data_IF_241832117566
#
_entry.id   IF_241832117566
#
_cell.length_a   1.000
_cell.length_b   1.000
_cell.length_c   1.000
_cell.angle_alpha   90.00
_cell.angle_beta   90.00
_cell.angle_gamma   90.00
#
_symmetry.space_group_name_H-M   'P 1'
#
loop_
_entity.id
_entity.type
_entity.pdbx_description
1 polymer ?
#
# COMPACT_ATOMS: atom_id res chain seq x y z
N UNK A 1 -7.78 -30.55 3.06
CA UNK A 1 -9.57 -28.90 2.95
C UNK A 1 -8.66 -27.73 2.78
N UNK A 2 -9.03 -27.01 2.50
CA UNK A 2 -8.68 -26.01 1.84
C UNK A 2 -8.65 -24.67 2.94
N UNK A 3 -7.64 -24.53 3.58
CA UNK A 3 -7.94 -23.51 5.01
C UNK A 3 -8.02 -22.42 4.33
N UNK A 4 -8.74 -22.06 3.13
CA UNK A 4 -9.23 -20.56 3.33
C UNK A 4 -11.03 -20.49 3.62
N UNK A 5 -11.43 -22.09 2.92
CA UNK A 5 -12.92 -22.09 2.97
C UNK A 5 -13.78 -21.75 4.03
N UNK A 6 -14.34 -21.01 3.85
CA UNK A 6 -15.77 -20.37 5.32
C UNK A 6 -14.78 -19.44 6.08
N UNK A 7 -13.91 -18.75 5.08
CA UNK A 7 -13.28 -17.54 5.82
C UNK A 7 -13.83 -16.29 5.28
N UNK A 8 -13.53 -14.98 5.90
CA UNK A 8 -14.40 -13.89 5.18
C UNK A 8 -13.00 -12.63 5.32
N UNK A 9 -12.89 -12.32 3.92
CA UNK A 9 -11.85 -11.01 3.93
C UNK A 9 -12.42 -9.67 3.41
N UNK A 10 -12.02 -8.50 4.22
CA UNK A 10 -12.50 -7.23 3.78
C UNK A 10 -10.88 -6.68 3.12
N UNK A 11 -10.71 -6.25 1.26
CA UNK A 11 -9.83 -5.71 1.02
C UNK A 11 -10.21 -3.86 0.59
N UNK A 12 -9.82 -3.00 1.26
CA UNK A 12 -9.80 -1.87 1.22
C UNK A 12 -9.52 -1.35 -0.11
N UNK A 13 -9.45 -0.14 -0.96
CA UNK A 13 -9.38 0.31 -2.19
C UNK A 13 -9.51 -0.73 -3.56
N UNK A 14 -10.30 -1.83 -3.08
CA UNK A 14 -10.80 -2.54 -4.30
C UNK A 14 -11.28 -2.37 -5.72
N UNK A 15 -11.76 -1.38 -5.92
CA UNK A 15 -12.02 -0.82 -7.06
C UNK A 15 -11.61 -1.21 -8.43
N UNK A 16 -9.76 -1.34 -8.08
CA UNK A 16 -9.07 -1.39 -9.22
C UNK A 16 -7.82 -1.57 -8.85
N UNK A 17 -6.44 -1.80 -9.68
CA UNK A 17 -5.45 -2.27 -9.22
C UNK A 17 -5.14 -3.48 -8.56
N UNK A 18 -4.25 -2.89 -7.54
CA UNK A 18 -3.66 -4.17 -6.53
C UNK A 18 -4.73 -4.72 -6.20
N UNK A 19 -5.37 -3.57 -5.42
CA UNK A 19 -6.75 -3.84 -4.80
C UNK A 19 -8.04 -5.28 -5.09
N UNK A 20 -8.42 -4.54 -6.28
CA UNK A 20 -8.75 -6.10 -7.24
C UNK A 20 -8.44 -7.05 -7.19
N UNK A 21 -7.35 -7.16 -7.73
CA UNK A 21 -6.57 -7.89 -8.04
C UNK A 21 -6.10 -8.73 -6.75
N UNK A 22 -6.56 -8.57 -5.69
CA UNK A 22 -6.23 -9.35 -4.47
C UNK A 22 -7.53 -9.69 -4.04
N UNK A 23 -8.55 -9.25 -3.93
CA UNK A 23 -10.04 -9.23 -3.99
C UNK A 23 -10.30 -10.99 -4.67
N UNK A 24 -9.68 -10.50 -6.26
CA UNK A 24 -10.26 -11.44 -6.98
C UNK A 24 -9.75 -12.66 -6.78
N UNK A 25 -8.02 -12.81 -6.40
CA UNK A 25 -7.79 -13.63 -5.93
C UNK A 25 -7.93 -14.67 -4.29
N UNK A 26 -7.94 -13.48 -3.65
CA UNK A 26 -9.35 -14.01 -2.46
C UNK A 26 -10.03 -14.90 -2.60
N UNK A 27 -11.28 -14.26 -3.63
CA UNK A 27 -12.40 -14.84 -3.92
C UNK A 27 -11.91 -16.38 -4.56
N UNK A 28 -11.44 -16.89 -5.48
CA UNK A 28 -10.75 -17.86 -6.60
C UNK A 28 -9.98 -18.72 -5.31
N UNK A 29 -9.69 -18.52 -4.10
CA UNK A 29 -9.05 -18.81 -3.40
C UNK A 29 -10.19 -19.29 -2.10
N UNK A 30 -11.23 -19.06 -2.24
CA UNK A 30 -11.79 -19.23 -1.73
C UNK A 30 -12.71 -18.91 -0.07
N UNK A 31 -12.11 -17.60 -0.18
CA UNK A 31 -12.90 -16.81 0.89
C UNK A 31 -13.83 -16.17 0.30
N UNK A 32 -15.22 -16.38 1.08
CA UNK A 32 -15.73 -15.23 1.13
C UNK A 32 -15.57 -13.45 1.06
N UNK A 33 -15.24 -12.91 -0.23
CA UNK A 33 -14.77 -11.37 0.06
C UNK A 33 -15.45 -10.10 -0.20
N UNK A 34 -15.42 -9.10 0.85
CA UNK A 34 -15.59 -8.15 0.51
C UNK A 34 -14.81 -6.99 -0.08
N UNK A 35 -14.97 -6.40 -1.28
CA UNK A 35 -14.25 -5.20 -1.85
C UNK A 35 -14.56 -3.83 -1.66
N UNK A 36 -13.70 -3.25 -0.66
CA UNK A 36 -14.35 -1.42 -0.13
C UNK A 36 -13.62 -0.57 -1.14
N UNK A 37 -14.59 0.57 -1.72
CA UNK A 37 -14.51 1.78 -1.68
C UNK A 37 -14.70 2.38 -2.08
N UNK A 38 -14.59 3.95 -2.08
CA UNK A 38 -15.32 5.04 -2.32
C UNK A 38 -16.32 4.89 -2.51
N UNK A 39 -16.46 4.56 -4.63
CA UNK A 39 -17.47 4.33 -5.32
C UNK A 39 -17.64 2.55 -5.52
N UNK A 40 -18.77 2.69 -5.50
CA UNK A 40 -19.15 1.00 -5.92
C UNK A 40 -18.52 0.70 -7.55
N UNK A 41 -18.01 -0.48 -7.36
CA UNK A 41 -17.45 -1.41 -8.29
C UNK A 41 -18.20 -2.03 -9.16
N UNK A 42 -18.98 -1.67 -10.34
CA UNK A 42 -20.13 -2.84 -11.03
C UNK A 42 -19.02 -3.92 -11.25
N UNK A 43 -18.41 -5.13 -10.94
CA UNK A 43 -18.04 -6.01 -11.74
C UNK A 43 -18.39 -7.43 -11.38
N UNK A 44 -19.39 -8.00 -12.39
CA UNK A 44 -20.29 -9.00 -11.95
C UNK A 44 -19.20 -10.14 -12.28
N UNK A 45 -19.78 -11.22 -11.63
CA UNK A 45 -19.03 -12.54 -12.01
C UNK A 45 -17.46 -12.68 -11.17
N UNK A 46 -17.35 -11.65 -10.03
CA UNK A 46 -15.64 -11.90 -9.78
C UNK A 46 -15.56 -12.69 -8.30
N UNK A 47 -16.77 -13.18 -7.44
CA UNK A 47 -17.53 -13.53 -6.38
C UNK A 47 -16.60 -12.79 -5.61
N UNK A 48 -16.66 -11.16 -5.62
CA UNK A 48 -16.00 -10.01 -4.44
C UNK A 48 -17.62 -9.51 -4.47
N UNK A 49 -17.95 -9.18 -3.11
CA UNK A 49 -19.11 -8.68 -2.63
C UNK A 49 -18.65 -6.54 -2.60
N UNK A 50 -19.19 -5.84 -3.19
CA UNK A 50 -18.65 -4.45 -3.22
C UNK A 50 -19.36 -3.75 -1.65
N UNK A 51 -18.75 -3.30 -1.43
CA UNK A 51 -18.97 -1.83 -0.12
C UNK A 51 -18.70 -0.60 -0.20
N UNK A 52 -18.97 0.33 0.14
CA UNK A 52 -18.79 1.60 -0.22
C UNK A 52 -18.09 1.86 1.23
N UNK A 53 -16.72 2.36 0.75
CA UNK A 53 -16.30 2.57 2.31
C UNK A 53 -15.24 3.93 2.15
N UNK A 54 -15.14 4.51 2.71
CA UNK A 54 -13.88 5.91 2.96
C UNK A 54 -13.49 5.73 4.19
N UNK A 55 -11.79 5.24 3.84
CA UNK A 55 -10.72 5.24 4.82
C UNK A 55 -10.67 6.66 6.07
N UNK A 56 -10.62 7.63 5.44
CA UNK A 56 -11.07 9.03 5.75
C UNK A 56 -12.50 9.19 7.12
N UNK A 57 -12.91 8.11 6.56
CA UNK A 57 -14.26 8.48 7.78
C UNK A 57 -14.88 7.36 8.77
N UNK A 58 -14.22 8.05 10.00
CA UNK A 58 -14.49 6.65 11.15
C UNK A 58 -15.80 6.12 10.93
N UNK A 59 -17.22 6.81 10.65
CA UNK A 59 -18.15 6.12 10.85
C UNK A 59 -18.29 5.47 9.39
N UNK A 60 -17.67 5.87 8.10
CA UNK A 60 -18.08 5.23 7.01
C UNK A 60 -17.27 3.61 7.46
N UNK A 61 -15.76 4.06 8.52
CA UNK A 61 -15.36 2.55 8.52
C UNK A 61 -16.00 1.39 9.51
N UNK A 62 -16.94 2.34 10.68
CA UNK A 62 -17.94 1.28 11.59
C UNK A 62 -19.09 0.95 10.61
N UNK A 63 -19.40 1.42 9.75
CA UNK A 63 -20.65 0.89 9.12
C UNK A 63 -19.94 -0.45 7.73
N UNK A 64 -19.30 -0.18 7.50
CA UNK A 64 -18.81 -0.89 6.29
C UNK A 64 -18.51 -2.59 7.13
N UNK A 65 -17.73 -2.10 7.90
CA UNK A 65 -17.02 -3.57 9.27
C UNK A 65 -18.43 -4.14 9.70
N UNK A 66 -19.46 -3.19 10.21
CA UNK A 66 -20.95 -3.71 10.76
C UNK A 66 -21.51 -4.37 9.36
N UNK A 67 -21.73 -4.35 8.44
CA UNK A 67 -22.07 -4.59 7.08
C UNK A 67 -21.82 -6.37 6.93
N UNK A 68 -20.23 -6.13 6.90
CA UNK A 68 -19.66 -7.80 6.86
C UNK A 68 -19.90 -8.70 7.61
N UNK A 69 -19.60 -7.99 9.19
CA UNK A 69 -20.57 -8.74 10.49
C UNK A 69 -21.74 -9.45 10.75
N UNK A 70 -22.91 -8.35 9.97
CA UNK A 70 -24.10 -8.60 9.92
C UNK A 70 -24.55 -9.58 9.29
N UNK A 71 -23.68 -9.62 7.77
CA UNK A 71 -23.84 -10.72 6.70
C UNK A 71 -23.29 -12.32 6.80
N UNK A 72 -22.17 -12.15 8.00
CA UNK A 72 -21.36 -13.42 7.78
C UNK A 72 -20.54 -13.73 9.15
N UNK A 73 -21.16 -12.30 9.98
CA UNK A 73 -20.65 -13.41 11.57
C UNK A 73 -19.15 -13.01 12.09
N UNK A 74 -18.64 -13.18 11.11
CA UNK A 74 -17.00 -13.28 11.15
C UNK A 74 -16.11 -12.22 10.23
N UNK A 75 -14.87 -11.94 10.35
CA UNK A 75 -13.60 -11.48 9.80
C UNK A 75 -12.54 -11.85 9.90
N UNK A 76 -11.71 -12.62 8.70
CA UNK A 76 -10.82 -13.35 9.25
C UNK A 76 -9.25 -12.86 8.83
N UNK A 77 -9.90 -11.72 7.79
CA UNK A 77 -8.47 -11.16 7.00
C UNK A 77 -9.15 -9.62 6.50
N UNK A 78 -8.10 -8.74 7.37
CA UNK A 78 -8.29 -7.49 6.34
C UNK A 78 -7.19 -7.07 5.35
N UNK A 79 -7.04 -6.22 4.50
CA UNK A 79 -6.20 -5.87 3.29
C UNK A 79 -6.29 -4.71 2.99
N UNK A 80 -5.86 -3.45 4.29
CA UNK A 80 -5.32 -2.15 4.01
C UNK A 80 -4.64 -1.96 2.66
N UNK A 81 -5.38 -1.81 1.52
CA UNK A 81 -4.64 -1.19 0.33
C UNK A 81 -5.12 0.31 -0.10
N UNK A 82 -6.28 0.66 0.27
CA UNK A 82 -6.38 2.11 0.00
C UNK A 82 -5.25 2.59 0.27
N UNK A 83 -5.59 3.42 -0.66
CA UNK A 83 -3.80 4.95 -0.41
C UNK A 83 -3.84 5.47 -1.56
N UNK A 84 -3.36 7.24 -1.62
CA UNK A 84 -2.84 7.76 -2.77
C UNK A 84 -1.31 8.41 -2.79
N UNK A 85 -0.99 9.04 -3.70
CA UNK A 85 0.05 9.58 -3.76
C UNK A 85 0.66 10.85 -4.23
N UNK A 86 0.99 11.63 -4.08
CA UNK A 86 1.09 12.78 -4.32
C UNK A 86 2.60 13.24 -4.99
N UNK A 87 2.91 13.80 -6.19
CA UNK A 87 3.85 14.20 -6.93
C UNK A 87 4.07 15.60 -6.77
N UNK A 88 5.08 16.31 -5.78
CA UNK A 88 5.73 17.43 -6.04
C UNK A 88 7.22 17.71 -4.86
N UNK A 89 7.83 18.54 -4.73
CA UNK A 89 8.94 18.66 -4.22
C UNK A 89 8.14 18.66 -2.74
N UNK A 90 8.87 18.32 -1.76
CA UNK A 90 8.69 18.91 -0.34
C UNK A 90 8.45 20.26 -0.01
N UNK A 91 9.07 21.38 -0.92
CA UNK A 91 8.68 22.63 -0.57
C UNK A 91 7.26 23.41 -1.57
N UNK A 92 6.87 22.47 -2.25
CA UNK A 92 5.87 22.50 -2.88
C UNK A 92 4.57 22.10 -2.37
N UNK A 93 4.86 21.25 -1.00
CA UNK A 93 3.88 20.76 -0.98
C UNK A 93 3.19 21.16 0.29
N UNK A 94 1.84 21.54 0.23
CA UNK A 94 1.08 22.46 1.02
C UNK A 94 0.70 21.45 2.38
N UNK A 95 0.56 22.04 3.70
CA UNK A 95 0.47 21.37 4.70
C UNK A 95 -1.06 20.55 4.70
N UNK A 96 -1.90 20.66 3.92
CA UNK A 96 -3.54 20.15 3.56
C UNK A 96 -3.20 19.18 2.39
N UNK A 97 -2.62 18.82 1.40
CA UNK A 97 -2.09 18.14 0.78
C UNK A 97 -1.75 17.02 1.53
N UNK A 98 -0.33 17.20 2.48
CA UNK A 98 0.42 15.93 3.73
C UNK A 98 -0.66 15.74 4.47
N UNK A 99 -1.44 16.64 5.11
CA UNK A 99 -2.57 15.73 5.53
C UNK A 99 -3.78 14.93 5.06
N UNK A 100 -3.89 15.29 3.91
CA UNK A 100 -4.63 14.77 2.93
C UNK A 100 -4.37 13.03 2.97
N UNK A 101 -2.64 13.08 2.53
CA UNK A 101 -2.18 12.36 2.01
C UNK A 101 -1.72 10.81 3.68
N UNK A 102 -1.40 11.96 4.71
CA UNK A 102 -1.19 11.22 6.03
C UNK A 102 -2.72 10.33 6.61
N UNK A 103 -3.80 11.17 6.05
CA UNK A 103 -5.43 11.05 6.40
C UNK A 103 -5.62 9.65 5.61
N UNK A 104 -5.28 9.34 4.61
CA UNK A 104 -5.51 8.46 3.27
C UNK A 104 -4.55 6.96 3.90
N UNK A 105 -3.39 7.82 3.87
CA UNK A 105 -2.70 6.34 3.98
C UNK A 105 -1.95 5.99 5.28
N UNK A 106 -2.14 6.87 5.87
CA UNK A 106 -1.72 6.07 8.11
C UNK A 106 -2.93 6.03 8.70
N UNK A 107 -3.75 7.15 8.74
CA UNK A 107 -4.70 6.86 9.81
C UNK A 107 -5.98 6.64 9.15
N UNK A 108 -6.20 5.96 7.76
CA UNK A 108 -7.16 5.52 7.31
C UNK A 108 -6.57 3.79 7.52
N UNK A 109 -5.47 3.57 7.26
CA UNK A 109 -4.85 1.97 7.82
C UNK A 109 -5.12 1.93 9.34
N UNK A 110 -5.27 2.95 10.38
CA UNK A 110 -5.17 3.07 11.48
C UNK A 110 -7.00 2.59 11.85
N UNK A 111 -7.44 3.65 11.27
CA UNK A 111 -9.17 3.80 11.27
C UNK A 111 -10.02 1.57 11.37
N UNK A 112 -9.88 1.42 9.78
CA UNK A 112 -9.95 0.06 9.07
C UNK A 112 -9.23 -0.47 10.03
N UNK A 113 -7.86 -0.82 10.50
CA UNK A 113 -7.11 -2.18 11.54
C UNK A 113 -8.19 -1.97 12.77
N UNK A 114 -8.19 -0.84 13.71
CA UNK A 114 -8.80 -0.78 14.65
C UNK A 114 -10.26 -1.24 14.98
N UNK A 115 -11.05 -0.95 14.39
CA UNK A 115 -12.27 -1.11 13.92
C UNK A 115 -12.58 -2.87 13.67
N UNK A 116 -11.61 -3.42 12.87
CA UNK A 116 -11.71 -4.75 12.70
C UNK A 116 -10.97 -5.82 13.74
N UNK A 117 -10.24 -5.02 14.42
CA UNK A 117 -9.42 -6.16 15.55
C UNK A 117 -10.15 -6.54 16.93
N UNK A 118 -11.06 -5.92 16.87
CA UNK A 118 -11.64 -7.51 18.07
C UNK A 118 -12.34 -8.45 16.83
N UNK A 119 -12.95 -8.40 16.15
CA UNK A 119 -13.40 -9.52 14.99
C UNK A 119 -11.88 -10.45 14.38
N UNK A 120 -10.80 -10.11 14.27
CA UNK A 120 -9.74 -10.27 14.13
C UNK A 120 -8.91 -11.09 15.22
N UNK A 121 -9.02 -10.82 16.46
CA UNK A 121 -8.83 -11.44 17.71
C UNK A 121 -9.78 -12.86 17.37
N UNK A 122 -10.80 -12.13 17.53
CA UNK A 122 -12.08 -13.15 17.60
C UNK A 122 -11.73 -14.41 16.49
N UNK A 123 -11.44 -14.44 14.90
CA UNK A 123 -10.82 -15.21 14.50
C UNK A 123 -9.17 -15.74 14.45
N UNK A 124 -8.72 -15.40 15.50
CA UNK A 124 -7.12 -15.44 15.18
C UNK A 124 -6.56 -15.14 14.01
N UNK A 125 -7.07 -13.89 13.22
CA UNK A 125 -7.65 -13.62 11.98
C UNK A 125 -6.20 -12.95 11.29
N UNK A 126 -6.25 -12.54 10.27
CA UNK A 126 -5.32 -11.72 9.20
C UNK A 126 -5.01 -10.09 9.32
N UNK A 127 -3.85 -9.71 9.99
CA UNK A 127 -4.16 -7.89 9.07
C UNK A 127 -2.97 -7.55 8.09
N UNK A 128 -3.19 -7.26 6.58
CA UNK A 128 -2.56 -6.94 5.58
C UNK A 128 -2.28 -6.10 5.75
N UNK A 129 -1.04 -5.21 5.47
CA UNK A 129 -0.87 -3.74 5.29
C UNK A 129 -0.11 -3.89 3.74
N UNK A 130 -0.39 -2.86 3.17
CA UNK A 130 -0.04 -2.53 1.84
C UNK A 130 1.10 -1.42 1.98
N UNK A 131 1.97 -1.73 2.31
CA UNK A 131 3.59 -0.96 2.34
C UNK A 131 4.02 -0.68 0.53
N UNK A 132 5.66 -0.06 0.21
CA UNK A 132 5.94 0.23 -0.51
C UNK A 132 6.97 0.17 -0.10
N UNK A 133 8.06 -0.23 -1.93
CA UNK A 133 9.83 0.06 -1.32
C UNK A 133 9.78 1.61 -0.59
N UNK A 134 9.06 2.40 -1.41
CA UNK A 134 8.67 4.19 -0.35
C UNK A 134 8.98 4.13 0.92
N UNK A 135 8.47 2.80 1.55
CA UNK A 135 8.70 2.29 3.21
C UNK A 135 9.94 2.28 3.56
N UNK A 136 11.08 1.84 2.87
CA UNK A 136 12.46 1.84 3.04
C UNK A 136 13.31 2.96 2.61
N UNK A 137 13.07 3.44 1.00
CA UNK A 137 13.75 4.38 0.18
C UNK A 137 12.88 6.19 0.23
N UNK A 138 13.54 6.98 1.44
CA UNK A 138 12.54 8.12 0.09
C UNK A 138 12.72 8.62 -1.09
N UNK A 139 11.87 8.91 -1.91
CA UNK A 139 11.86 9.32 -3.07
C UNK A 139 11.66 10.70 -3.64
N UNK A 140 12.60 11.09 -4.32
CA UNK A 140 12.86 12.74 -4.58
C UNK A 140 11.12 12.92 -4.79
N UNK A 141 10.58 14.06 -5.01
CA UNK A 141 9.10 14.26 -6.06
C UNK A 141 7.80 13.60 -5.00
N UNK A 142 8.51 12.70 -4.08
CA UNK A 142 7.37 12.00 -3.35
C UNK A 142 7.30 11.63 -1.89
N UNK A 143 7.61 13.19 -1.29
CA UNK A 143 8.73 13.02 0.15
C UNK A 143 7.39 12.22 1.08
N UNK A 144 5.92 13.10 1.10
CA UNK A 144 4.87 12.76 1.69
C UNK A 144 4.62 11.58 1.65
N UNK A 145 4.85 10.98 0.56
CA UNK A 145 3.72 9.32 0.32
C UNK A 145 5.48 8.37 1.10
N UNK A 146 6.78 8.73 0.64
CA UNK A 146 7.46 8.11 1.00
C UNK A 146 7.65 8.40 2.72
N UNK A 147 7.31 9.49 3.39
CA UNK A 147 6.95 9.68 5.16
C UNK A 147 5.87 8.01 5.47
N UNK A 148 4.66 8.59 4.58
CA UNK A 148 3.32 7.94 5.27
C UNK A 148 4.15 5.94 5.07
N UNK A 149 4.53 5.70 4.10
CA UNK A 149 4.86 4.55 3.74
C UNK A 149 5.89 4.05 4.91
N UNK A 150 6.84 4.80 5.35
CA UNK A 150 7.86 4.58 6.32
C UNK A 150 6.67 4.40 7.55
N UNK A 151 6.30 5.84 8.14
CA UNK A 151 5.51 5.36 9.57
C UNK A 151 4.32 4.21 9.69
N UNK A 152 4.03 3.52 7.94
CA UNK A 152 3.54 2.33 8.47
C UNK A 152 4.51 1.07 8.05
N UNK A 153 5.57 1.34 8.19
CA UNK A 153 7.24 0.35 8.89
C UNK A 153 6.78 -0.09 10.17
N UNK A 154 6.89 1.18 10.76
CA UNK A 154 6.90 1.14 12.32
C UNK A 154 5.66 0.87 13.18
N UNK A 155 4.26 1.38 12.39
CA UNK A 155 3.18 0.71 12.36
C UNK A 155 2.83 -0.92 12.52
N UNK A 156 3.40 -1.47 11.42
CA UNK A 156 3.25 -2.48 11.37
C UNK A 156 3.82 -3.46 12.67
N UNK A 157 5.13 -3.20 12.87
CA UNK A 157 5.98 -3.59 13.91
C UNK A 157 5.80 -3.66 15.31
N UNK A 158 5.35 -2.13 15.51
CA UNK A 158 4.32 -1.78 17.07
C UNK A 158 3.09 -3.34 17.01
N UNK A 159 2.22 -3.23 16.27
CA UNK A 159 0.80 -3.67 15.99
C UNK A 159 1.32 -5.38 16.11
N UNK A 160 1.76 -5.72 15.32
CA UNK A 160 2.57 -7.03 15.48
C UNK A 160 2.89 -7.58 16.87
N UNK A 161 3.66 -6.96 17.05
CA UNK A 161 3.94 -7.29 18.90
C UNK A 161 3.01 -6.95 19.42
N UNK A 162 1.89 -6.24 19.83
CA UNK A 162 0.65 -6.01 20.57
C UNK A 162 -0.61 -6.48 20.63
N UNK A 163 -1.03 -7.20 19.29
CA UNK A 163 -1.63 -8.57 18.95
C UNK A 163 -0.81 -9.68 18.85
N UNK A 164 0.06 -9.98 18.70
CA UNK A 164 0.79 -11.62 18.71
C UNK A 164 -0.15 -12.43 20.17
N UNK A 165 -0.31 -11.90 21.35
CA UNK A 165 -1.07 -12.73 22.55
C UNK A 165 -1.85 -13.15 21.78
N UNK A 166 -3.15 -12.70 21.26
CA UNK A 166 -4.45 -12.83 20.75
C UNK A 166 -4.50 -13.79 19.70
N UNK A 167 -2.98 -14.28 18.91
CA UNK A 167 -3.48 -14.87 18.08
C UNK A 167 -3.08 -14.34 16.14
N UNK A 168 -3.48 -12.96 16.55
CA UNK A 168 -3.74 -12.21 15.10
C UNK A 168 -1.80 -11.97 14.64
N UNK A 169 -2.32 -12.05 13.20
CA UNK A 169 -1.42 -12.44 12.36
C UNK A 169 -1.14 -11.00 11.36
N UNK A 170 -0.15 -10.20 11.71
CA UNK A 170 0.44 -9.42 11.06
C UNK A 170 1.05 -9.15 10.00
N UNK A 171 1.06 -8.72 8.75
CA UNK A 171 2.27 -8.74 7.28
C UNK A 171 2.06 -7.30 7.15
N UNK A 172 2.71 -7.17 5.93
CA UNK A 172 3.34 -5.91 5.47
C UNK A 172 3.85 -5.95 4.42
N UNK A 173 3.06 -6.17 3.23
CA UNK A 173 3.63 -6.29 1.64
C UNK A 173 4.19 -4.61 1.52
N UNK A 174 5.37 -5.08 0.50
CA UNK A 174 6.45 -4.26 0.30
C UNK A 174 6.36 -4.08 -1.31
N UNK A 175 5.42 -3.58 -2.46
CA UNK A 175 5.71 -3.86 -3.84
C UNK A 175 7.07 -2.81 -4.04
N UNK A 176 7.36 -3.30 -5.23
CA UNK A 176 7.78 -2.67 -6.44
C UNK A 176 7.09 -1.43 -7.25
N UNK A 177 7.32 -1.28 -8.54
CA UNK A 177 6.68 -0.62 -9.30
C UNK A 177 5.95 -1.51 -9.96
N UNK A 178 4.22 -1.58 -9.58
CA UNK A 178 3.09 -2.32 -10.20
C UNK A 178 2.38 -1.61 -11.43
N UNK A 179 2.06 -2.42 -12.53
CA UNK A 179 1.25 -2.00 -13.65
C UNK A 179 -0.04 -1.69 -13.54
N UNK A 180 -0.20 -0.45 -12.97
CA UNK A 180 -1.45 -0.55 -12.62
C UNK A 180 -1.59 1.30 -12.86
N UNK A 181 -3.19 1.71 -12.37
CA UNK A 181 -3.65 3.18 -12.81
C UNK A 181 -3.30 4.02 -11.54
N UNK A 182 -2.51 3.57 -10.62
CA UNK A 182 -2.26 4.04 -9.53
C UNK A 182 -1.21 5.71 -9.65
N UNK A 183 -0.12 4.97 -10.22
CA UNK A 183 0.48 6.69 -10.89
C UNK A 183 0.18 7.51 -11.97
N UNK A 184 -0.84 7.22 -12.36
CA UNK A 184 -2.21 7.94 -13.19
C UNK A 184 -2.45 9.11 -12.82
N UNK A 185 -2.93 8.50 -11.89
CA UNK A 185 -4.02 8.75 -10.47
C UNK A 185 -3.25 9.53 -9.53
N UNK A 186 -1.55 9.78 -9.39
CA UNK A 186 -1.20 10.65 -8.38
C UNK A 186 -2.18 11.97 -8.58
N UNK A 187 -1.87 12.83 -7.53
CA UNK A 187 -2.16 14.13 -7.23
C UNK A 187 -1.01 14.61 -7.57
N UNK A 188 -0.84 15.51 -8.19
CA UNK A 188 -0.25 16.48 -8.07
C UNK A 188 0.00 18.05 -7.06
N UNK A 189 0.90 18.56 -7.02
CA UNK A 189 1.23 19.39 -6.07
C UNK A 189 0.45 21.01 -6.59
N UNK A 190 -0.89 21.75 -5.99
CA UNK A 190 -1.53 22.41 -6.29
C UNK A 190 -0.49 24.00 -7.01
N UNK A 191 0.22 24.13 -6.57
CA UNK A 191 1.72 25.40 -6.51
C UNK A 191 2.83 25.07 -6.49
N UNK A 192 2.84 24.48 -7.63
CA UNK A 192 4.50 23.96 -8.27
C UNK A 192 5.31 25.61 -9.01
N UNK A 193 6.86 25.04 -8.30
CA UNK A 193 7.62 25.91 -8.39
C UNK A 193 8.01 25.69 -9.86
N UNK A 194 8.77 26.66 -10.53
CA UNK A 194 9.26 26.15 -11.63
C UNK A 194 11.22 26.06 -11.29
N UNK A 195 11.44 26.11 -10.47
CA UNK A 195 12.93 25.72 -9.83
C UNK A 195 12.96 23.72 -10.14
N UNK A 196 11.24 23.56 -9.52
CA UNK A 196 11.22 21.76 -9.68
C UNK A 196 10.95 20.80 -10.58
N UNK A 197 10.30 21.77 -11.90
CA UNK A 197 10.33 21.31 -12.81
C UNK A 197 10.63 20.12 -14.10
N UNK A 198 12.46 20.50 -13.82
CA UNK A 198 13.24 19.32 -14.01
C UNK A 198 13.54 18.06 -13.52
N UNK A 199 13.42 18.18 -11.96
CA UNK A 199 12.92 17.08 -11.58
C UNK A 199 11.66 16.16 -11.69
N UNK A 200 10.40 17.07 -11.73
CA UNK A 200 9.35 16.42 -11.96
C UNK A 200 8.90 15.73 -13.15
N UNK A 201 9.65 16.58 -13.96
CA UNK A 201 9.48 15.64 -15.47
C UNK A 201 10.46 14.64 -15.32
N UNK A 202 11.59 14.33 -15.22
CA UNK A 202 12.46 13.18 -14.61
C UNK A 202 11.92 11.74 -14.02
N UNK A 203 10.94 12.27 -12.55
CA UNK A 203 10.25 11.54 -12.04
C UNK A 203 9.29 10.77 -12.93
N UNK A 204 8.23 11.97 -13.89
CA UNK A 204 7.15 11.37 -14.37
C UNK A 204 7.69 10.39 -15.55
N UNK A 205 8.90 10.79 -16.25
CA UNK A 205 9.21 9.95 -17.37
C UNK A 205 10.00 8.64 -16.77
N UNK A 206 11.03 8.74 -15.04
CA UNK A 206 10.86 7.45 -14.86
C UNK A 206 10.39 6.77 -14.57
N UNK A 207 9.29 6.90 -13.71
CA UNK A 207 8.02 6.48 -13.11
C UNK A 207 7.06 5.76 -14.16
N UNK A 208 7.08 6.37 -15.29
CA UNK A 208 6.28 5.90 -16.73
C UNK A 208 7.25 4.28 -17.01
N UNK A 209 8.35 4.80 -17.52
CA UNK A 209 9.01 3.22 -17.58
C UNK A 209 8.84 2.35 -16.51
N UNK A 210 8.73 2.98 -15.39
CA UNK A 210 8.96 1.87 -14.11
C UNK A 210 8.00 1.19 -14.02
N UNK A 211 6.88 1.97 -13.98
CA UNK A 211 5.25 1.42 -13.95
C UNK A 211 5.70 0.46 -15.27
N UNK A 212 5.39 0.37 -16.39
CA UNK A 212 5.62 0.01 -17.97
C UNK A 212 6.05 -1.17 -17.66
N UNK A 213 7.63 -1.65 -16.67
CA UNK A 213 8.48 -2.65 -16.64
C UNK A 213 8.07 -3.13 -15.03
N UNK A 214 7.28 -2.78 -14.71
CA UNK A 214 6.51 -3.13 -13.39
C UNK A 214 6.06 -4.79 -13.08
N UNK A 215 5.74 -5.25 -11.87
CA UNK A 215 5.00 -5.96 -11.61
C UNK A 215 3.36 -6.58 -11.92
N UNK A 216 2.96 -7.32 -12.71
CA UNK A 216 1.81 -7.43 -12.68
C UNK A 216 0.93 -7.54 -11.13
N UNK A 217 -0.38 -7.04 -10.89
CA UNK A 217 -0.94 -6.88 -9.79
C UNK A 217 -1.19 -8.21 -9.27
N UNK A 218 -1.14 -9.30 -10.32
CA UNK A 218 -1.34 -10.45 -9.43
C UNK A 218 -0.74 -11.89 -8.86
N UNK A 219 1.01 -10.88 -9.33
CA UNK A 219 1.97 -11.41 -8.96
C UNK A 219 2.21 -10.68 -6.80
N UNK A 220 1.55 -9.35 -6.86
CA UNK A 220 1.26 -8.67 -5.50
C UNK A 220 -0.26 -9.90 -4.69
N UNK A 221 -0.95 -9.95 -5.91
CA UNK A 221 -2.43 -11.00 -4.47
C UNK A 221 -1.67 -12.21 -5.05
N UNK A 222 -1.00 -12.83 -5.28
CA UNK A 222 0.10 -14.10 -5.36
C UNK A 222 0.43 -14.19 -3.54
N UNK A 223 0.82 -12.98 -3.36
CA UNK A 223 1.36 -12.55 -2.47
C UNK A 223 0.78 -12.46 -1.27
N UNK A 224 -0.27 -11.94 -0.98
CA UNK A 224 -1.34 -11.73 -0.27
C UNK A 224 -1.44 -13.04 0.35
N UNK A 225 -2.32 -13.96 -1.02
CA UNK A 225 -2.88 -15.40 -0.86
C UNK A 225 -1.91 -16.36 -0.27
N UNK A 226 -0.62 -16.21 -0.30
CA UNK A 226 0.15 -16.86 0.55
C UNK A 226 0.31 -16.84 1.76
N UNK A 227 0.56 -15.07 2.18
CA UNK A 227 0.18 -14.35 3.30
C UNK A 227 -0.87 -15.56 4.51
N UNK A 228 -1.72 -14.86 3.77
CA UNK A 228 -3.39 -15.74 4.40
C UNK A 228 -3.61 -16.91 4.75
N UNK A 229 -2.89 -17.62 3.46
CA UNK A 229 -2.52 -19.20 3.93
C UNK A 229 -1.58 -19.56 4.77
N UNK A 230 -0.76 -18.58 5.35
CA UNK A 230 0.47 -19.25 6.43
C UNK A 230 -0.30 -19.05 7.58
N UNK A 231 0.39 -20.03 8.51
CA UNK A 231 -0.22 -19.58 10.04
C UNK A 231 0.68 -18.73 10.70
N UNK A 232 2.18 -19.11 10.39
CA UNK A 232 3.04 -17.83 10.79
C UNK A 232 3.82 -16.97 9.60
N UNK A 233 2.82 -16.27 9.16
CA UNK A 233 3.51 -15.08 7.97
C UNK A 233 5.04 -14.07 8.57
N UNK A 234 5.61 -13.86 7.97
CA UNK A 234 6.81 -12.99 8.22
C UNK A 234 5.93 -11.81 8.47
N UNK A 235 6.80 -11.06 9.01
CA UNK A 235 5.67 -9.53 8.79
C UNK A 235 6.58 -8.64 7.37
N UNK A 236 7.25 -8.71 6.89
CA UNK A 236 8.18 -8.02 6.04
C UNK A 236 7.43 -9.40 4.09
N UNK A 237 7.33 -8.08 3.54
CA UNK A 237 7.00 -9.50 2.40
C UNK A 237 7.09 -8.40 0.80
N UNK A 238 8.48 -8.60 0.28
CA UNK A 238 8.85 -7.83 -0.91
C UNK A 238 7.94 -8.37 -2.20
N UNK A 239 7.88 -7.81 -2.27
CA UNK A 239 6.88 -8.09 -3.56
C UNK A 239 7.45 -7.76 -5.02
N UNK A 240 8.18 -9.07 -5.54
CA UNK A 240 8.96 -8.18 -7.08
C UNK A 240 10.23 -8.55 -6.72
N UNK A 241 11.08 -9.13 -7.71
CA UNK A 241 12.50 -8.90 -7.27
C UNK A 241 13.74 -7.53 -7.47
N UNK A 242 12.59 -6.80 -7.87
CA UNK A 242 13.39 -5.42 -7.71
C UNK A 242 13.71 -4.88 -6.64
N UNK A 243 12.36 -5.05 -5.89
CA UNK A 243 12.23 -4.53 -4.27
C UNK A 243 13.33 -5.11 -3.63
N UNK A 244 13.42 -6.20 -3.91
CA UNK A 244 14.72 -7.12 -3.08
C UNK A 244 16.03 -6.79 -3.22
N UNK A 245 16.17 -6.43 -4.43
CA UNK A 245 17.42 -5.82 -5.28
C UNK A 245 17.40 -4.19 -4.64
N UNK A 246 16.90 -3.19 -4.42
CA UNK A 246 16.42 -2.16 -3.74
C UNK A 246 16.63 -2.40 -2.25
N UNK A 247 16.49 -3.38 -1.79
CA UNK A 247 16.54 -3.20 -0.22
C UNK A 247 17.60 -3.41 0.02
N UNK A 248 18.24 -5.08 -0.67
CA UNK A 248 20.10 -5.06 -0.63
C UNK A 248 20.65 -4.29 -0.75
N UNK A 249 20.18 -3.23 -1.64
CA UNK A 249 21.49 -2.16 -1.99
C UNK A 249 21.40 -1.20 -1.08
N UNK A 250 20.70 -0.96 -0.18
CA UNK A 250 20.22 0.38 0.48
C UNK A 250 20.88 -0.22 1.42
N UNK A 251 21.13 -1.27 1.67
CA UNK A 251 21.57 -2.07 3.66
C UNK A 251 22.96 -2.47 3.67
N UNK A 252 23.41 -2.53 1.90
CA UNK A 252 24.93 -2.79 1.75
C UNK A 252 25.51 -1.59 1.54
N UNK A 253 25.02 -0.29 0.73
CA UNK A 253 25.89 0.90 0.03
C UNK A 253 25.74 1.70 0.98
N UNK A 254 27.05 2.62 1.41
CA UNK A 254 27.12 3.56 2.12
C UNK A 254 25.71 5.07 1.69
N UNK A 255 25.44 5.48 2.82
CA UNK A 255 24.60 6.54 2.66
C UNK A 255 24.70 7.06 1.43
N UNK A 256 26.06 7.84 1.25
CA UNK A 256 26.44 8.77 0.10
C UNK A 256 26.10 8.57 -0.97
N UNK A 257 27.06 7.11 -0.97
CA UNK A 257 26.31 6.35 -2.57
C UNK A 257 25.00 5.91 -2.98
N UNK A 258 24.11 6.02 -2.56
CA UNK A 258 23.02 5.13 -2.12
C UNK A 258 21.95 6.75 -3.10
N UNK A 259 22.19 7.50 -2.27
CA UNK A 259 21.91 9.38 -2.34
C UNK A 259 22.45 9.53 -3.08
N UNK A 260 23.77 9.56 -4.30
CA UNK A 260 24.15 9.52 -5.27
C UNK A 260 23.60 9.55 -6.57
N UNK A 261 23.26 7.82 -6.46
CA UNK A 261 22.64 7.12 -7.21
C UNK A 261 21.04 7.59 -7.19
N UNK A 262 20.57 7.79 -6.65
CA UNK A 262 18.80 8.51 -6.30
C UNK A 262 18.69 9.70 -7.10
N UNK A 263 19.68 10.62 -6.59
CA UNK A 263 20.27 12.26 -7.23
C UNK A 263 20.27 12.39 -8.66
N UNK A 264 21.18 11.27 -9.38
CA UNK A 264 21.26 10.62 -10.35
C UNK A 264 20.31 10.06 -11.59
N UNK A 265 19.65 9.46 -10.69
CA UNK A 265 18.11 8.57 -11.39
C UNK A 265 17.40 10.12 -11.58
N UNK A 266 16.94 10.78 -11.00
CA UNK A 266 15.97 11.95 -10.69
C UNK A 266 16.22 13.25 -11.34
N UNK A 267 17.67 13.01 -11.63
CA UNK A 267 17.99 14.39 -12.69
C UNK A 267 18.49 15.06 -11.65
N UNK A 268 18.98 15.25 -10.36
CA UNK A 268 19.02 15.93 -9.31
C UNK A 268 20.41 16.35 -9.07
N UNK A 269 21.33 15.23 -10.12
CA UNK A 269 22.89 15.82 -10.25
C UNK A 269 23.16 16.99 -11.32
N UNK A 270 23.65 18.23 -11.23
CA UNK A 270 23.60 18.89 -12.05
C UNK A 270 25.48 18.61 -12.63
N UNK A 271 25.30 18.25 -13.95
CA UNK A 271 26.43 18.19 -14.99
C UNK A 271 27.58 18.64 -13.71
N UNK A 272 28.89 17.75 -13.97
CA UNK A 272 30.13 18.92 -13.22
C UNK A 272 30.58 19.80 -14.07
N UNK A 273 30.34 20.96 -13.49
CA UNK A 273 30.35 22.51 -14.33
C UNK A 273 31.84 21.97 -14.57
N UNK A 274 32.58 22.22 -15.60
CA UNK A 274 34.29 21.81 -15.66
C UNK A 274 34.64 22.65 -14.59
N UNK A 275 35.59 21.36 -14.24
CA UNK A 275 36.81 22.12 -13.22
C UNK A 275 37.93 23.00 -14.42
N UNK A 276 37.41 24.37 -14.27
CA UNK A 276 38.38 25.01 -14.91
C UNK A 276 39.11 26.02 -13.89
#
# INVERSE_FOLDING_TARGET
MNRTQGRCALVTGASSGIGEAIARRLASDGLRVFGASRKLSDSPGTGVEHLALDVTDDDSVRVAIGVVIDKVGRLDVVVNNAGGTLVGALEETSTDEARWLIETNLLGVHRVTRAAMPHLRASKGHAVIMGSVAGFLGMPAEGFYSATKHALEAYADVLRMEVAPFGVRVALVEPGFVRTNFASKAHAVGAPLAVYDEMRRALGQGLAHDVEKGLDPSEVAACVSRIVASEAPKLRHLAGREAGRLRRLKSLMPARMFEWGLRRRFGLVKAPRDMR
#
